data_IF_612556896751
#
_entry.id   IF_612556896751
#
_cell.length_a   1.000
_cell.length_b   1.000
_cell.length_c   1.000
_cell.angle_alpha   90.00
_cell.angle_beta   90.00
_cell.angle_gamma   90.00
#
_symmetry.space_group_name_H-M   'P 1'
#
loop_
_entity.id
_entity.type
_entity.pdbx_description
1 polymer ?
#
# COMPACT_ATOMS: atom_id res chain seq x y z
N UNK A 1 23.24 6.50 -10.35
CA UNK A 1 22.45 4.98 -9.63
C UNK A 1 21.46 5.35 -9.04
N UNK A 2 20.31 4.77 -9.70
CA UNK A 2 19.20 4.94 -9.20
C UNK A 2 18.99 3.73 -8.18
N UNK A 3 17.95 3.51 -7.29
CA UNK A 3 17.40 2.63 -6.10
C UNK A 3 16.29 2.23 -6.29
N UNK A 4 16.35 0.80 -6.82
CA UNK A 4 14.43 0.72 -6.40
C UNK A 4 13.89 -0.45 -5.49
N UNK A 5 13.40 -0.38 -4.39
CA UNK A 5 12.72 -0.60 -3.10
C UNK A 5 11.26 -1.86 -3.72
N UNK A 6 11.02 -3.09 -3.85
CA UNK A 6 10.25 -3.51 -3.98
C UNK A 6 9.60 -4.67 -2.31
N UNK A 7 8.29 -4.59 -2.17
CA UNK A 7 7.54 -5.20 -1.29
C UNK A 7 6.86 -6.09 -1.87
N UNK A 8 6.57 -7.71 -2.22
CA UNK A 8 5.64 -8.00 -2.33
C UNK A 8 4.58 -8.70 -0.28
N UNK A 9 3.81 -8.60 -0.77
CA UNK A 9 2.92 -9.46 0.11
C UNK A 9 1.58 -10.58 0.01
N UNK A 10 1.17 -11.50 0.73
CA UNK A 10 0.61 -12.75 0.64
C UNK A 10 -0.87 -12.35 1.02
N UNK A 11 -1.17 -11.19 1.30
CA UNK A 11 -2.87 -11.02 1.32
C UNK A 11 -3.57 -11.07 0.68
N UNK A 12 -5.07 -11.07 0.55
CA UNK A 12 -6.00 -11.10 -0.62
C UNK A 12 -6.15 -10.66 -1.42
N UNK A 13 -4.85 -9.41 -1.65
CA UNK A 13 -4.86 -8.31 -2.52
C UNK A 13 -5.74 -7.19 -2.69
N UNK A 14 -5.74 -6.05 -3.44
CA UNK A 14 -6.25 -5.37 -3.30
C UNK A 14 -7.28 -4.68 -4.41
N UNK A 15 -8.18 -4.58 -4.56
CA UNK A 15 -9.18 -4.01 -5.63
C UNK A 15 -8.49 -2.93 -6.15
N UNK A 16 -8.48 -2.52 -7.48
CA UNK A 16 -8.16 -1.08 -8.02
C UNK A 16 -8.39 0.29 -7.88
N UNK A 17 -10.10 0.18 -7.69
CA UNK A 17 -10.39 1.05 -6.80
C UNK A 17 -10.05 1.59 -5.58
N UNK A 18 -9.83 0.73 -5.00
CA UNK A 18 -8.93 1.06 -3.69
C UNK A 18 -7.24 1.92 -3.83
N UNK A 19 -6.97 1.01 -4.47
CA UNK A 19 -5.14 1.73 -4.72
C UNK A 19 -4.64 3.25 -4.84
N UNK A 20 -5.60 4.30 -5.36
CA UNK A 20 -5.68 5.42 -5.40
C UNK A 20 -5.74 6.23 -3.57
N UNK A 21 -6.48 5.30 -3.11
CA UNK A 21 -6.83 5.90 -1.59
C UNK A 21 -6.21 5.22 -0.99
N UNK A 22 -5.31 4.16 -1.01
CA UNK A 22 -4.50 3.23 0.24
C UNK A 22 -3.49 4.42 0.77
N UNK A 23 -2.62 5.41 -0.10
CA UNK A 23 -2.02 7.11 0.36
C UNK A 23 -2.85 7.67 1.09
N UNK A 24 -4.39 7.62 1.00
CA UNK A 24 -4.96 8.73 2.17
C UNK A 24 -4.80 7.98 4.14
N UNK A 25 -4.51 8.93 4.28
CA UNK A 25 -4.75 9.07 6.07
C UNK A 25 -5.66 8.54 6.56
N UNK A 26 -5.47 7.12 7.32
CA UNK A 26 -6.42 6.43 8.04
C UNK A 26 -7.42 5.67 6.93
N UNK A 27 -7.56 6.12 5.75
CA UNK A 27 -8.37 4.78 4.83
C UNK A 27 -7.86 3.46 5.10
N UNK A 28 -8.38 2.39 5.03
CA UNK A 28 -8.50 0.99 4.66
C UNK A 28 -9.50 0.24 4.36
N UNK A 29 -8.88 -0.88 3.47
CA UNK A 29 -9.78 -1.01 2.44
C UNK A 29 -10.94 -2.49 3.37
N UNK A 30 -9.97 -3.30 4.21
CA UNK A 30 -10.96 -3.68 5.14
C UNK A 30 -11.23 -3.61 6.43
N UNK A 31 -11.71 -2.73 6.96
CA UNK A 31 -12.31 -2.84 8.19
C UNK A 31 -12.20 -3.92 9.25
N UNK A 32 -12.85 -5.13 9.16
CA UNK A 32 -12.76 -6.45 9.99
C UNK A 32 -11.51 -7.09 10.21
N UNK A 33 -10.33 -7.43 9.12
CA UNK A 33 -9.29 -7.62 9.75
C UNK A 33 -8.08 -6.55 10.10
N UNK A 34 -8.42 -5.48 9.89
CA UNK A 34 -7.43 -4.26 10.44
C UNK A 34 -7.75 -3.94 12.32
N UNK A 35 -8.67 -4.87 12.63
CA UNK A 35 -8.79 -4.40 13.79
C UNK A 35 -8.08 -6.02 14.87
N UNK A 36 -7.63 -6.44 14.39
CA UNK A 36 -6.59 -8.18 14.55
C UNK A 36 -5.02 -7.30 14.63
N UNK A 37 -4.51 -6.42 14.00
CA UNK A 37 -3.46 -6.02 13.47
C UNK A 37 -3.21 -4.80 13.93
N UNK A 38 -3.95 -4.14 14.46
CA UNK A 38 -3.94 -3.12 15.16
C UNK A 38 -2.94 -1.60 14.14
N UNK A 39 -3.49 -1.64 12.96
CA UNK A 39 -2.85 -0.39 12.26
C UNK A 39 -3.92 0.96 12.11
N UNK A 40 -3.16 2.08 12.15
CA UNK A 40 -3.72 3.18 12.39
C UNK A 40 -4.06 3.66 10.71
N UNK A 41 -4.04 2.88 10.24
CA UNK A 41 -4.14 3.51 8.37
C UNK A 41 -3.19 4.99 8.25
N UNK A 42 -2.04 4.79 8.77
CA UNK A 42 -0.92 6.00 8.39
C UNK A 42 -0.18 5.65 7.69
N UNK A 43 0.44 4.24 7.52
CA UNK A 43 1.83 4.04 6.91
C UNK A 43 1.88 4.18 5.57
N UNK A 44 1.14 4.16 4.33
CA UNK A 44 1.10 4.46 3.17
C UNK A 44 1.30 5.96 3.00
N UNK A 45 0.28 6.26 3.94
CA UNK A 45 0.14 7.92 3.87
C UNK A 45 1.75 8.73 3.94
N UNK A 46 2.05 8.18 5.30
CA UNK A 46 3.58 8.52 5.95
C UNK A 46 4.59 8.40 4.34
N UNK A 47 4.77 6.98 4.07
CA UNK A 47 5.29 6.61 2.77
C UNK A 47 5.35 7.85 1.52
N UNK A 48 4.11 8.03 0.72
CA UNK A 48 4.06 8.66 -0.23
C UNK A 48 4.52 10.17 0.25
N UNK A 49 4.14 10.65 1.66
CA UNK A 49 4.84 12.26 1.89
C UNK A 49 6.45 11.90 1.97
N UNK A 50 7.25 10.83 2.65
CA UNK A 50 8.44 10.52 2.70
C UNK A 50 9.25 11.21 0.91
N UNK A 51 8.26 9.93 -0.42
CA UNK A 51 8.96 9.90 -1.40
C UNK A 51 8.35 11.07 -2.27
N UNK A 52 7.48 11.81 -1.93
CA UNK A 52 7.78 13.35 -2.70
C UNK A 52 8.43 14.33 -2.48
N UNK A 53 8.86 14.12 -1.26
CA UNK A 53 10.34 14.98 -0.92
C UNK A 53 11.57 14.78 -1.21
N UNK A 54 11.52 13.40 -2.06
CA UNK A 54 12.94 12.85 -2.64
C UNK A 54 12.88 12.41 -4.37
N UNK A 55 11.64 13.24 -4.55
CA UNK A 55 11.52 12.80 -6.36
C UNK A 55 11.35 11.45 -6.39
N UNK A 56 10.60 10.50 -5.53
CA UNK A 56 10.52 9.46 -5.54
C UNK A 56 9.06 8.87 -6.24
N UNK A 57 9.00 7.79 -6.88
CA UNK A 57 8.02 7.49 -7.43
C UNK A 57 7.47 6.23 -6.34
N UNK A 58 5.81 6.29 -6.02
CA UNK A 58 5.51 5.17 -5.25
C UNK A 58 4.67 4.26 -6.51
N UNK A 59 4.81 2.78 -6.46
CA UNK A 59 3.91 2.00 -7.41
C UNK A 59 3.15 1.20 -6.49
N UNK A 60 2.17 0.82 -6.76
CA UNK A 60 1.16 -0.02 -6.18
C UNK A 60 0.54 -1.09 -6.88
N UNK A 61 1.13 -2.51 -7.21
CA UNK A 61 0.12 -3.22 -8.13
C UNK A 61 -0.21 -4.32 -7.11
N UNK A 62 -1.61 -4.51 -7.37
CA UNK A 62 -2.66 -5.38 -6.56
C UNK A 62 -3.96 -5.79 -7.31
N UNK A 63 -3.81 -7.08 -7.48
CA UNK A 63 -5.48 -7.25 -7.92
C UNK A 63 -5.81 -8.63 -6.61
N UNK A 64 -7.26 -8.46 -6.48
CA UNK A 64 -7.20 -9.14 -5.36
C UNK A 64 -7.43 -11.09 -6.30
N UNK A 65 -7.36 -12.09 -5.32
CA UNK A 65 -6.88 -13.05 -5.57
C UNK A 65 -5.67 -13.90 -6.24
N UNK A 66 -5.03 -12.45 -6.59
CA UNK A 66 -3.71 -12.89 -7.21
C UNK A 66 -2.50 -13.13 -5.82
N UNK A 67 -1.98 -14.34 -6.01
CA UNK A 67 -0.69 -14.28 -5.35
C UNK A 67 0.19 -13.18 -6.20
N UNK A 68 0.63 -12.51 -6.25
CA UNK A 68 1.81 -11.63 -6.89
C UNK A 68 2.84 -11.87 -6.59
N UNK A 69 3.83 -12.70 -7.20
CA UNK A 69 5.08 -12.75 -7.68
C UNK A 69 5.85 -12.03 -8.61
N UNK A 70 6.44 -11.04 -8.36
CA UNK A 70 8.11 -11.09 -8.82
C UNK A 70 8.42 -9.68 -8.14
#
# INVERSE_FOLDING_TARGET
>A
MAAEFCIQDNGPGIAAEHIPRLTERFYRVDKARSRQTGGSGLGLAIVKHALNHHESRLEIDSSPGKRNAI
#
